data_IF_939895013294
#
_entry.id   IF_939895013294
#
_cell.length_a   1.000
_cell.length_b   1.000
_cell.length_c   1.000
_cell.angle_alpha   90.00
_cell.angle_beta   90.00
_cell.angle_gamma   90.00
#
_symmetry.space_group_name_H-M   'P 1'
#
loop_
_entity.id
_entity.type
_entity.pdbx_description
1 polymer ?
#
# COMPACT_ATOMS: atom_id res chain seq x y z
N UNK A 1 -5.39 -36.64 21.23
CA UNK A 1 -6.20 -35.67 21.12
C UNK A 1 -4.99 -34.32 20.49
N UNK A 2 -4.99 -33.81 19.36
CA UNK A 2 -4.04 -32.99 18.87
C UNK A 2 -5.33 -31.92 18.90
N UNK A 3 -4.76 -31.00 19.79
CA UNK A 3 -5.10 -29.25 19.67
C UNK A 3 -4.41 -29.24 18.22
N UNK A 4 -5.36 -28.66 17.50
CA UNK A 4 -4.61 -27.93 15.95
C UNK A 4 -4.22 -26.62 16.29
N UNK A 5 -2.82 -26.57 16.48
CA UNK A 5 -2.50 -25.04 16.77
C UNK A 5 -2.68 -24.21 15.58
N UNK A 6 -3.72 -24.01 15.80
CA UNK A 6 -3.73 -22.25 15.04
C UNK A 6 -3.05 -21.64 14.52
N UNK A 7 -2.55 -21.34 13.22
CA UNK A 7 -1.13 -21.03 12.40
C UNK A 7 -1.67 -19.60 13.49
N UNK A 8 -0.44 -18.89 13.91
CA UNK A 8 -0.86 -17.19 14.68
C UNK A 8 -1.64 -16.58 12.93
N UNK A 9 -2.46 -15.60 13.38
CA UNK A 9 -2.87 -14.67 12.76
C UNK A 9 -2.08 -13.71 12.35
N UNK A 10 -1.81 -12.81 11.19
CA UNK A 10 -1.35 -11.51 11.16
C UNK A 10 -1.67 -10.72 12.39
N UNK A 11 -2.99 -10.42 12.58
CA UNK A 11 -2.93 -9.79 14.09
C UNK A 11 -2.46 -10.09 15.14
N UNK A 12 -2.36 -11.67 15.62
CA UNK A 12 -2.19 -12.19 16.42
C UNK A 12 -0.11 -11.60 16.65
N UNK A 13 0.45 -11.75 15.51
CA UNK A 13 1.62 -11.45 15.46
C UNK A 13 2.33 -10.14 15.88
N UNK A 14 1.37 -9.43 15.07
CA UNK A 14 1.53 -7.53 15.58
C UNK A 14 1.21 -7.64 17.02
N UNK A 15 0.38 -8.11 17.52
CA UNK A 15 -0.69 -8.01 18.87
C UNK A 15 0.88 -8.12 19.46
N UNK A 16 1.61 -9.48 19.44
CA UNK A 16 2.76 -9.65 20.18
C UNK A 16 3.56 -8.65 20.63
N UNK A 17 3.70 -7.68 20.01
CA UNK A 17 5.31 -6.64 20.21
C UNK A 17 4.15 -4.91 20.85
N UNK A 18 2.93 -5.44 21.25
CA UNK A 18 1.59 -4.90 21.87
C UNK A 18 1.52 -5.05 23.36
N UNK A 19 2.41 -5.83 23.96
CA UNK A 19 2.36 -6.95 25.03
C UNK A 19 1.02 -7.63 25.29
N UNK A 20 0.94 -8.17 24.33
CA UNK A 20 -0.15 -9.70 24.23
C UNK A 20 0.63 -10.85 23.61
N UNK A 21 1.71 -11.17 24.65
CA UNK A 21 2.41 -11.65 23.95
C UNK A 21 2.10 -13.19 23.02
N UNK A 22 2.09 -13.73 22.05
CA UNK A 22 1.57 -14.94 21.09
C UNK A 22 2.55 -15.94 21.74
N UNK A 23 1.40 -17.11 22.18
CA UNK A 23 1.65 -18.32 23.51
C UNK A 23 2.99 -19.04 22.21
N UNK A 24 3.72 -19.18 23.13
CA UNK A 24 5.00 -20.39 22.09
C UNK A 24 5.61 -19.39 21.37
N UNK A 25 5.92 -18.16 21.10
CA UNK A 25 6.61 -17.42 19.93
C UNK A 25 8.45 -18.03 20.07
N UNK A 26 8.49 -18.06 18.42
CA UNK A 26 9.77 -18.49 18.85
C UNK A 26 10.58 -16.92 19.38
N UNK A 27 11.72 -17.29 19.70
CA UNK A 27 12.32 -16.31 20.27
C UNK A 27 13.28 -15.17 19.26
N UNK A 28 12.94 -15.62 18.12
CA UNK A 28 13.34 -14.96 17.04
C UNK A 28 12.45 -13.86 16.67
N UNK A 29 11.11 -14.08 17.18
CA UNK A 29 10.25 -12.88 17.56
C UNK A 29 10.34 -11.77 17.89
N UNK A 30 11.42 -11.74 19.35
CA UNK A 30 11.12 -10.42 20.22
C UNK A 30 12.47 -10.02 19.67
N UNK A 31 13.12 -10.36 18.98
CA UNK A 31 14.27 -9.63 17.86
C UNK A 31 14.01 -8.68 16.85
N UNK A 32 12.81 -9.06 16.33
CA UNK A 32 12.45 -9.20 15.22
C UNK A 32 12.23 -7.59 15.24
N UNK A 33 12.22 -6.78 13.62
CA UNK A 33 12.14 -5.47 13.29
C UNK A 33 10.94 -5.20 12.40
N UNK A 34 9.77 -4.85 12.32
CA UNK A 34 8.94 -4.93 11.17
C UNK A 34 8.94 -3.90 10.10
N UNK A 35 9.33 -3.73 9.06
CA UNK A 35 9.63 -2.92 7.66
C UNK A 35 8.23 -3.42 6.78
N UNK A 36 7.69 -1.58 6.90
CA UNK A 36 7.08 -1.31 5.99
C UNK A 36 7.59 -0.85 4.54
N UNK A 37 6.85 -1.88 3.86
CA UNK A 37 7.17 -1.52 2.21
C UNK A 37 6.16 -1.64 1.20
N UNK A 38 6.47 -0.20 0.37
CA UNK A 38 5.22 0.42 -0.39
C UNK A 38 6.21 0.67 -1.86
N UNK A 39 5.93 0.52 -2.94
CA UNK A 39 6.61 0.75 -4.27
C UNK A 39 5.42 1.48 -5.17
N UNK A 40 5.64 2.54 -6.01
CA UNK A 40 4.77 3.39 -7.00
C UNK A 40 5.16 3.33 -8.16
N UNK A 41 4.36 2.87 -9.63
CA UNK A 41 5.20 2.64 -10.27
C UNK A 41 4.33 3.20 -12.00
N UNK A 42 4.26 3.52 -12.88
CA UNK A 42 3.96 4.05 -13.99
C UNK A 42 3.45 3.27 -14.67
N UNK A 43 1.69 3.67 -14.40
CA UNK A 43 1.05 2.36 -14.89
C UNK A 43 0.71 3.06 -16.74
N UNK A 44 0.95 3.54 -17.13
CA UNK A 44 0.92 4.33 -18.35
C UNK A 44 1.54 3.34 -19.42
N UNK A 45 2.69 3.16 -18.96
CA UNK A 45 3.84 2.68 -19.88
C UNK A 45 3.54 0.71 -20.33
N UNK A 46 4.08 0.37 -21.18
CA UNK A 46 4.17 -1.17 -20.81
C UNK A 46 5.24 -1.76 -20.04
N UNK A 47 6.11 -1.28 -19.57
CA UNK A 47 7.21 -1.85 -18.77
C UNK A 47 6.70 -0.79 -17.55
N UNK A 48 6.14 -1.70 -16.41
CA UNK A 48 5.87 -0.80 -15.18
C UNK A 48 7.14 -0.23 -14.09
N UNK A 49 7.60 0.58 -14.47
CA UNK A 49 8.87 1.18 -14.34
C UNK A 49 8.71 2.07 -12.50
N UNK A 50 9.45 1.26 -11.78
CA UNK A 50 8.72 2.18 -10.41
C UNK A 50 9.67 3.21 -10.33
N UNK A 51 8.87 3.93 -10.20
CA UNK A 51 8.68 5.69 -10.17
C UNK A 51 9.35 6.02 -8.57
N UNK A 52 9.10 5.22 -7.10
CA UNK A 52 8.89 5.82 -5.59
C UNK A 52 8.86 4.42 -5.32
N UNK A 53 9.57 4.48 -3.65
CA UNK A 53 10.03 3.72 -2.95
C UNK A 53 9.44 4.09 -1.22
N UNK A 54 8.59 3.72 -0.85
CA UNK A 54 8.06 4.17 0.69
C UNK A 54 8.26 2.95 1.42
N UNK A 55 9.55 3.26 2.85
CA UNK A 55 10.02 2.44 3.87
C UNK A 55 9.65 3.09 5.18
N UNK A 56 9.16 1.99 6.10
CA UNK A 56 9.10 2.68 7.25
C UNK A 56 8.98 1.79 8.47
N UNK A 57 10.19 1.72 9.36
CA UNK A 57 11.05 0.76 10.05
C UNK A 57 10.70 1.19 11.31
N UNK A 58 10.04 -0.11 11.84
CA UNK A 58 9.27 0.10 13.26
C UNK A 58 10.27 -0.97 13.85
N UNK A 59 11.26 -0.59 15.12
CA UNK A 59 12.26 -1.19 15.61
C UNK A 59 11.35 -1.03 16.97
N UNK A 60 11.23 -2.65 18.05
CA UNK A 60 10.21 -2.45 19.11
C UNK A 60 11.09 -2.45 20.17
N UNK A 61 12.43 -2.55 19.74
CA UNK A 61 13.95 -2.13 20.97
C UNK A 61 13.79 -1.05 21.07
N UNK A 62 13.72 -0.18 20.29
CA UNK A 62 13.73 1.42 20.29
C UNK A 62 12.84 1.99 21.50
N UNK A 63 11.80 0.89 21.94
CA UNK A 63 10.33 1.46 22.67
C UNK A 63 10.95 1.52 24.42
N UNK A 64 11.76 0.28 25.10
CA UNK A 64 12.30 0.13 26.07
C UNK A 64 12.67 1.72 26.95
N UNK A 65 12.37 2.67 26.38
CA UNK A 65 12.64 3.96 27.31
C UNK A 65 11.48 4.50 27.78
N UNK A 66 10.20 4.11 27.17
CA UNK A 66 9.62 4.89 27.36
C UNK A 66 7.84 4.87 27.70
N UNK A 67 6.98 4.85 28.40
CA UNK A 67 6.14 4.21 29.14
C UNK A 67 4.58 3.62 28.84
N UNK A 68 4.65 3.96 27.40
CA UNK A 68 3.52 3.71 26.73
C UNK A 68 3.44 3.05 25.31
N UNK A 69 2.73 1.71 24.68
CA UNK A 69 3.33 0.76 23.41
C UNK A 69 2.32 1.69 22.65
N UNK A 70 1.57 2.51 22.57
CA UNK A 70 0.41 3.08 21.71
C UNK A 70 1.29 4.36 21.02
N UNK A 71 2.60 4.93 21.75
CA UNK A 71 3.10 5.85 21.01
C UNK A 71 4.47 5.12 20.05
N UNK A 72 4.54 3.92 19.67
CA UNK A 72 5.27 3.31 19.35
C UNK A 72 5.59 3.99 17.27
N UNK A 73 4.78 4.33 16.77
CA UNK A 73 4.24 5.39 15.84
C UNK A 73 5.56 6.59 15.40
N UNK A 74 5.85 7.48 16.97
CA UNK A 74 6.15 8.26 16.56
C UNK A 74 8.06 8.03 16.44
N UNK A 75 8.68 6.72 16.76
CA UNK A 75 9.97 5.67 16.88
C UNK A 75 10.32 5.49 15.21
N UNK A 76 9.21 5.40 14.06
CA UNK A 76 9.43 5.22 13.12
C UNK A 76 10.32 5.44 12.50
N UNK A 77 11.24 5.06 11.93
CA UNK A 77 12.31 5.34 10.85
C UNK A 77 11.53 5.64 8.78
N UNK A 78 11.53 6.97 9.00
CA UNK A 78 10.68 6.37 7.16
C UNK A 78 11.79 7.19 6.39
N UNK A 79 11.81 6.66 4.97
CA UNK A 79 12.31 6.52 3.80
C UNK A 79 11.49 6.64 2.86
N UNK A 80 11.52 7.99 2.29
CA UNK A 80 10.62 7.95 0.66
C UNK A 80 11.78 8.23 -0.54
N UNK A 81 12.02 7.58 -1.65
CA UNK A 81 13.08 7.70 -2.28
C UNK A 81 12.17 7.66 -3.73
N UNK A 82 12.63 8.52 -4.74
CA UNK A 82 12.15 8.73 -6.04
C UNK A 82 13.15 8.10 -7.42
N UNK A 83 13.20 7.59 -8.12
CA UNK A 83 14.22 6.57 -8.72
C UNK A 83 14.02 7.77 -9.84
N UNK A 84 15.43 8.00 -10.35
CA UNK A 84 15.78 9.52 -10.64
C UNK A 84 15.77 8.85 -12.33
N UNK A 85 16.10 7.98 -12.78
CA UNK A 85 15.61 8.00 -13.83
C UNK A 85 14.45 7.96 -14.41
N UNK A 86 13.52 7.69 -13.47
CA UNK A 86 12.13 7.34 -13.98
C UNK A 86 11.15 8.39 -12.99
N UNK A 87 11.63 9.04 -12.31
CA UNK A 87 11.12 10.09 -11.84
C UNK A 87 10.23 11.64 -12.40
N UNK A 88 10.69 11.27 -13.63
CA UNK A 88 9.85 12.33 -14.67
C UNK A 88 8.76 11.58 -14.99
N UNK A 89 8.41 10.23 -15.14
CA UNK A 89 6.92 9.44 -14.97
C UNK A 89 5.95 9.67 -13.86
N UNK A 90 4.64 10.52 -14.43
CA UNK A 90 3.83 10.58 -12.96
C UNK A 90 2.79 10.00 -13.58
N UNK A 91 1.94 9.48 -12.49
CA UNK A 91 0.62 9.37 -12.96
C UNK A 91 -0.85 10.37 -12.61
N UNK A 92 -0.54 11.06 -13.13
CA UNK A 92 -1.74 12.59 -13.07
C UNK A 92 -2.87 12.13 -12.96
N UNK A 93 -3.70 10.86 -13.71
CA UNK A 93 -4.98 11.05 -13.53
C UNK A 93 -5.30 9.92 -11.91
N UNK A 94 -4.55 9.34 -11.54
CA UNK A 94 -4.58 9.01 -10.17
C UNK A 94 -4.27 9.92 -8.67
N UNK A 95 -4.06 11.14 -9.33
CA UNK A 95 -3.80 12.38 -8.34
C UNK A 95 -2.22 12.64 -7.45
N UNK A 96 -1.39 11.75 -8.17
CA UNK A 96 0.04 11.42 -8.03
C UNK A 96 0.68 12.81 -7.41
N UNK A 97 1.03 12.64 -6.21
CA UNK A 97 1.63 13.68 -5.45
C UNK A 97 2.98 13.51 -4.90
N UNK A 98 3.55 13.15 -5.38
CA UNK A 98 5.15 12.80 -5.60
C UNK A 98 6.13 13.47 -4.81
N UNK A 99 5.66 14.79 -4.68
CA UNK A 99 6.45 16.04 -4.31
C UNK A 99 6.02 16.29 -2.86
N UNK A 100 5.01 15.47 -2.52
CA UNK A 100 4.11 16.06 -1.57
C UNK A 100 4.12 14.61 0.14
N UNK A 101 5.87 14.61 0.16
CA UNK A 101 5.88 13.59 0.92
C UNK A 101 5.75 14.01 2.88
N UNK A 102 4.97 13.74 3.17
CA UNK A 102 4.55 14.01 4.84
C UNK A 102 5.27 13.83 6.11
N UNK A 103 6.35 12.82 5.77
CA UNK A 103 6.90 12.65 7.19
C UNK A 103 8.58 12.40 7.14
N UNK A 104 8.65 13.31 5.85
CA UNK A 104 10.02 13.57 5.57
C UNK A 104 10.37 14.32 4.40
N UNK A 105 12.08 14.56 3.98
CA UNK A 105 12.35 15.06 2.58
C UNK A 105 12.60 13.61 1.77
N UNK A 106 11.55 13.76 0.51
CA UNK A 106 11.75 12.66 -0.40
C UNK A 106 13.46 13.09 -0.90
N UNK A 107 13.91 11.99 -1.16
CA UNK A 107 15.26 12.25 -1.86
C UNK A 107 15.25 11.51 -3.09
N UNK A 108 16.23 11.89 -3.94
CA UNK A 108 16.48 11.44 -5.41
C UNK A 108 17.48 10.27 -5.62
N UNK A 109 17.25 8.92 -6.10
CA UNK A 109 18.28 7.76 -6.24
C UNK A 109 18.58 7.32 -6.97
N UNK A 110 19.63 6.75 -7.60
CA UNK A 110 20.03 5.68 -8.93
C UNK A 110 19.40 4.63 -8.28
N UNK A 111 19.39 3.67 -9.24
CA UNK A 111 18.93 2.43 -9.19
C UNK A 111 19.74 1.33 -8.20
N UNK A 112 21.26 1.91 -8.42
CA UNK A 112 22.21 1.21 -7.11
C UNK A 112 22.14 2.00 -5.89
N UNK A 113 21.39 3.08 -5.62
CA UNK A 113 21.67 3.59 -4.49
C UNK A 113 20.02 2.98 -3.99
N UNK A 114 19.06 2.39 -4.69
CA UNK A 114 18.17 1.63 -4.32
C UNK A 114 18.27 0.48 -4.05
N UNK A 115 19.18 -0.43 -4.34
CA UNK A 115 19.44 -1.39 -4.34
C UNK A 115 20.59 -1.14 -2.71
N UNK A 116 20.97 -0.09 -2.06
CA UNK A 116 22.07 0.20 -1.40
C UNK A 116 20.68 0.96 0.13
N UNK A 117 19.48 1.71 -0.34
CA UNK A 117 18.85 1.50 0.83
C UNK A 117 18.00 0.33 0.98
N UNK A 118 17.63 -0.88 0.17
CA UNK A 118 16.94 -1.92 0.67
C UNK A 118 17.51 -2.76 1.40
N UNK A 119 19.46 -2.90 1.07
CA UNK A 119 19.99 -3.78 1.79
C UNK A 119 20.11 -2.69 2.99
N UNK A 120 20.21 -1.92 3.26
CA UNK A 120 20.82 -1.00 4.39
C UNK A 120 18.98 -1.32 5.32
N UNK A 121 17.99 -1.45 4.45
CA UNK A 121 16.51 -1.57 5.37
C UNK A 121 16.81 -2.89 6.39
N UNK A 122 16.55 -4.20 5.19
CA UNK A 122 16.26 -5.46 5.19
C UNK A 122 17.99 -5.96 6.17
N UNK A 123 18.79 -5.81 6.23
CA UNK A 123 19.52 -6.58 6.36
C UNK A 123 20.59 -5.78 7.95
N UNK A 124 19.64 -5.11 8.98
CA UNK A 124 20.02 -4.63 10.31
C UNK A 124 20.45 -5.22 10.71
N UNK A 125 22.25 -5.33 11.22
CA UNK A 125 22.97 -5.72 12.44
C UNK A 125 22.52 -6.15 13.65
N UNK A 126 22.45 -7.37 14.18
CA UNK A 126 21.98 -7.82 15.56
C UNK A 126 23.10 -7.18 16.55
N UNK A 127 22.30 -6.78 17.60
CA UNK A 127 23.40 -6.03 18.69
C UNK A 127 24.86 -6.90 19.10
N UNK A 128 24.65 -8.06 19.01
CA UNK A 128 26.11 -8.71 19.39
C UNK A 128 27.01 -8.74 18.28
N UNK A 129 26.73 -8.10 16.86
CA UNK A 129 27.40 -8.00 16.01
C UNK A 129 27.25 -9.16 14.73
N UNK A 130 26.50 -10.39 15.23
CA UNK A 130 26.53 -11.51 14.59
C UNK A 130 25.13 -11.55 13.84
N UNK A 131 25.54 -11.37 12.46
CA UNK A 131 24.44 -11.51 11.54
C UNK A 131 23.06 -10.28 11.66
N UNK A 132 22.07 -10.68 10.93
CA UNK A 132 20.89 -9.95 10.44
C UNK A 132 19.80 -10.24 11.45
N UNK A 133 19.20 -9.62 11.77
CA UNK A 133 17.78 -8.85 12.95
C UNK A 133 16.66 -9.73 11.52
N UNK A 134 16.12 -10.82 12.49
CA UNK A 134 14.71 -11.16 11.68
C UNK A 134 13.41 -10.04 11.28
N UNK A 135 13.29 -9.97 10.18
CA UNK A 135 12.50 -9.40 9.78
C UNK A 135 10.83 -9.37 9.14
N UNK A 136 9.58 -8.81 9.64
CA UNK A 136 8.67 -8.74 9.75
C UNK A 136 8.16 -7.75 8.89
N UNK A 137 7.83 -8.78 7.44
CA UNK A 137 8.13 -7.43 6.42
C UNK A 137 6.11 -7.43 6.12
N UNK A 138 5.90 -5.80 6.21
CA UNK A 138 4.32 -5.57 6.01
C UNK A 138 4.35 -4.64 5.16
N UNK A 139 2.69 -4.89 4.42
CA UNK A 139 2.70 -3.81 3.53
C UNK A 139 0.97 -4.31 3.07
N UNK A 140 0.48 -3.61 2.51
CA UNK A 140 -1.28 -3.66 1.52
C UNK A 140 -0.87 -4.15 0.02
N UNK A 141 -1.12 -5.30 0.16
CA UNK A 141 -0.96 -6.30 -1.31
C UNK A 141 0.81 -6.43 -1.73
N UNK A 142 1.62 -6.98 -0.99
CA UNK A 142 2.85 -6.87 -0.30
C UNK A 142 3.36 -7.46 -1.68
N UNK A 143 2.57 -8.94 -2.63
CA UNK A 143 3.46 -9.62 -3.41
C UNK A 143 3.19 -8.66 -5.28
N UNK A 144 2.78 -7.62 -5.13
CA UNK A 144 3.00 -6.57 -5.83
C UNK A 144 4.12 -5.81 -6.11
N UNK A 145 4.60 -5.58 -4.74
CA UNK A 145 5.71 -4.47 -4.74
C UNK A 145 6.86 -5.68 -4.89
N UNK A 146 6.95 -6.58 -4.32
CA UNK A 146 8.45 -7.65 -3.91
C UNK A 146 8.67 -7.78 -5.38
N UNK A 147 7.56 -8.43 -6.28
CA UNK A 147 7.85 -8.79 -7.83
C UNK A 147 8.22 -7.41 -8.54
N UNK A 148 7.40 -6.17 -8.40
CA UNK A 148 8.54 -5.33 -9.03
C UNK A 148 9.98 -4.69 -8.87
N UNK A 149 10.54 -4.99 -7.52
CA UNK A 149 11.45 -4.68 -7.00
C UNK A 149 12.52 -5.58 -7.89
N UNK A 150 12.03 -7.01 -7.95
CA UNK A 150 12.55 -8.16 -8.74
C UNK A 150 13.43 -7.84 -10.08
N UNK A 151 11.99 -7.22 -10.35
CA UNK A 151 11.87 -7.22 -12.40
C UNK A 151 12.56 -5.25 -12.21
N UNK A 152 12.64 -4.30 -11.84
CA UNK A 152 13.26 -3.04 -11.42
C UNK A 152 14.20 -2.70 -11.31
N UNK A 153 14.47 -3.65 -9.93
CA UNK A 153 16.10 -3.80 -9.80
C UNK A 153 17.13 -4.97 -9.46
N UNK A 154 16.34 -6.06 -9.68
CA UNK A 154 17.31 -7.22 -9.53
C UNK A 154 17.13 -7.20 -7.89
N UNK A 155 16.43 -6.96 -7.78
CA UNK A 155 16.38 -7.22 -5.56
C UNK A 155 15.72 -8.57 -5.94
N UNK A 156 16.12 -9.56 -5.24
CA UNK A 156 14.95 -10.45 -4.96
C UNK A 156 14.78 -10.42 -2.65
N UNK A 157 13.76 -9.66 -2.25
CA UNK A 157 13.92 -9.39 -0.18
C UNK A 157 13.84 -10.50 -0.14
N UNK A 158 13.80 -11.89 -0.84
CA UNK A 158 13.72 -13.16 -0.03
C UNK A 158 15.08 -14.01 -0.19
N UNK A 159 16.78 -13.00 -0.96
CA UNK A 159 17.52 -13.41 -0.90
C UNK A 159 18.64 -13.20 0.26
N UNK A 160 17.99 -11.86 0.74
CA UNK A 160 18.43 -11.02 2.18
C UNK A 160 18.48 -12.44 3.32
N UNK A 161 17.36 -13.36 3.19
CA UNK A 161 17.34 -14.14 4.33
C UNK A 161 17.33 -14.08 5.72
N UNK A 162 16.66 -12.44 5.70
CA UNK A 162 16.09 -12.30 6.91
C UNK A 162 14.43 -12.03 6.97
N UNK A 163 13.48 -12.14 6.40
CA UNK A 163 12.63 -12.34 6.40
C UNK A 163 11.54 -13.55 6.90
N UNK A 164 11.02 -13.41 8.00
CA UNK A 164 10.58 -14.85 9.09
C UNK A 164 9.24 -14.91 8.98
N UNK A 165 8.28 -13.19 8.29
CA UNK A 165 6.91 -13.81 8.02
C UNK A 165 6.44 -12.42 7.40
N UNK A 166 6.01 -12.32 6.40
CA UNK A 166 5.46 -11.71 5.35
C UNK A 166 3.86 -11.07 6.94
N UNK A 167 3.25 -9.85 6.39
CA UNK A 167 2.20 -9.71 7.04
C UNK A 167 1.22 -8.61 5.89
N UNK A 168 -0.13 -8.62 5.54
CA UNK A 168 -0.66 -8.19 4.72
C UNK A 168 -2.21 -7.21 5.32
N UNK A 169 -2.15 -6.23 5.66
CA UNK A 169 -3.27 -5.68 6.34
C UNK A 169 -4.56 -5.64 5.77
N UNK A 170 -4.59 -5.99 4.41
CA UNK A 170 -6.02 -6.97 3.46
C UNK A 170 -6.53 -7.99 4.36
N UNK A 171 -5.51 -8.75 4.67
CA UNK A 171 -5.70 -10.18 5.65
C UNK A 171 -5.87 -9.87 6.94
N UNK A 172 -5.14 -8.95 7.25
CA UNK A 172 -5.59 -8.46 8.64
C UNK A 172 -6.70 -7.97 8.88
N UNK A 173 -7.70 -7.11 8.35
CA UNK A 173 -8.75 -6.62 7.82
C UNK A 173 -9.67 -7.65 7.90
N UNK A 174 -9.56 -8.25 7.14
CA UNK A 174 -9.95 -9.81 6.86
C UNK A 174 -10.07 -10.61 8.51
N UNK A 175 -9.01 -10.72 8.69
CA UNK A 175 -9.13 -11.31 10.71
C UNK A 175 -10.27 -10.72 11.67
N UNK A 176 -9.92 -9.49 11.43
CA UNK A 176 -10.67 -8.93 12.62
C UNK A 176 -12.25 -8.47 12.15
N UNK A 177 -12.76 -9.07 10.60
CA UNK A 177 -14.00 -9.04 10.47
C UNK A 177 -14.41 -7.66 9.49
N UNK A 178 -13.12 -6.47 9.30
CA UNK A 178 -13.72 -5.52 8.55
C UNK A 178 -14.41 -5.96 7.52
N UNK A 179 -15.79 -5.12 7.12
CA UNK A 179 -16.74 -5.03 5.83
C UNK A 179 -16.26 -4.19 4.79
N UNK A 180 -16.01 -4.72 3.64
CA UNK A 180 -16.01 -4.11 2.59
C UNK A 180 -16.85 -4.20 1.48
N UNK A 181 -17.20 -3.19 0.25
CA UNK A 181 -17.91 -3.93 -0.73
C UNK A 181 -17.06 -3.97 -1.52
N UNK A 182 -15.69 -4.18 -1.60
CA UNK A 182 -14.68 -4.78 -2.69
C UNK A 182 -14.24 -6.26 -2.45
N UNK A 183 -13.94 -6.88 -2.93
CA UNK A 183 -13.45 -8.14 -2.76
C UNK A 183 -11.69 -8.03 -1.85
N UNK A 184 -11.42 -6.74 -1.67
CA UNK A 184 -10.29 -6.57 -1.35
C UNK A 184 -10.36 -4.99 -0.65
N UNK A 185 -10.07 -4.75 0.22
CA UNK A 185 -10.33 -3.65 0.91
C UNK A 185 -9.02 -2.53 0.43
N UNK A 186 -9.10 -1.58 0.10
CA UNK A 186 -8.18 -0.51 -0.51
C UNK A 186 -7.42 0.21 0.73
N UNK A 187 -6.40 0.17 0.89
CA UNK A 187 -6.12 1.75 2.36
C UNK A 187 -6.45 2.84 2.35
N UNK A 188 -7.31 3.41 1.36
CA UNK A 188 -8.33 4.55 1.74
C UNK A 188 -8.94 4.46 2.40
N UNK A 189 -10.12 2.64 2.33
CA UNK A 189 -11.15 2.61 3.03
C UNK A 189 -10.95 2.28 4.43
N UNK A 190 -9.60 1.48 4.76
CA UNK A 190 -9.17 1.07 5.64
C UNK A 190 -8.55 2.83 6.79
N UNK A 191 -8.32 3.50 5.77
CA UNK A 191 -8.44 4.71 7.08
C UNK A 191 -9.37 5.19 7.34
N UNK A 192 -10.23 5.50 6.31
CA UNK A 192 -11.60 5.70 6.53
C UNK A 192 -12.20 4.96 7.62
N UNK A 193 -12.05 3.74 7.82
CA UNK A 193 -12.89 2.69 8.72
C UNK A 193 -12.27 3.01 10.17
N UNK A 194 -10.96 3.22 10.17
CA UNK A 194 -10.49 4.02 11.44
C UNK A 194 -10.69 5.44 11.46
N UNK A 195 -11.28 6.14 10.61
CA UNK A 195 -11.31 7.95 10.93
C UNK A 195 -10.35 8.69 10.86
N UNK A 196 -9.49 7.77 10.07
CA UNK A 196 -8.24 8.64 9.66
C UNK A 196 -8.62 9.58 8.40
N UNK A 197 -8.05 10.93 8.59
CA UNK A 197 -8.14 11.58 7.49
C UNK A 197 -6.72 11.51 6.56
N UNK A 198 -6.83 11.21 5.49
CA UNK A 198 -5.36 11.00 5.05
C UNK A 198 -5.07 11.68 3.95
N UNK A 199 -3.88 12.24 3.38
CA UNK A 199 -3.35 13.40 3.15
C UNK A 199 -2.29 13.01 1.87
N UNK A 200 -2.99 13.51 0.74
CA UNK A 200 -1.68 12.88 -0.22
C UNK A 200 -1.30 11.10 -0.45
N UNK A 201 -2.17 10.00 -0.40
CA UNK A 201 -2.18 9.08 -1.02
C UNK A 201 -1.52 9.20 -2.25
N UNK A 202 -0.99 8.14 -2.98
CA UNK A 202 -0.29 8.04 -3.75
C UNK A 202 1.12 8.32 -4.15
N UNK A 203 1.75 8.97 -2.51
CA UNK A 203 3.13 9.08 -2.73
C UNK A 203 3.68 7.63 -1.78
N UNK A 204 4.76 7.06 -1.93
CA UNK A 204 5.11 5.80 -1.60
C UNK A 204 5.26 5.81 -0.24
N UNK A 205 5.64 6.62 0.26
CA UNK A 205 6.37 6.94 1.83
C UNK A 205 5.42 7.64 2.35
N UNK A 206 4.03 8.13 1.90
CA UNK A 206 2.92 8.21 3.03
C UNK A 206 2.33 6.95 2.95
N UNK A 207 2.10 6.58 1.96
CA UNK A 207 1.37 5.02 1.63
C UNK A 207 1.52 3.78 2.75
N UNK A 208 3.03 3.92 2.39
CA UNK A 208 3.89 2.81 3.86
C UNK A 208 3.06 2.96 5.42
N UNK A 209 3.69 4.45 5.68
CA UNK A 209 3.59 4.82 6.76
C UNK A 209 2.02 4.59 7.39
N UNK A 210 0.85 5.31 6.72
CA UNK A 210 -0.45 4.97 7.09
C UNK A 210 -0.68 3.12 6.99
N UNK A 211 -0.16 2.53 5.96
CA UNK A 211 -0.42 0.93 6.04
C UNK A 211 0.30 0.11 7.58
N UNK A 212 1.40 0.97 7.74
CA UNK A 212 1.82 0.74 9.23
C UNK A 212 0.95 1.11 10.39
N UNK A 213 0.55 1.98 10.24
CA UNK A 213 -0.42 2.75 11.44
C UNK A 213 -1.80 2.21 11.34
N UNK A 214 -2.32 1.43 10.20
CA UNK A 214 -3.33 0.94 10.20
C UNK A 214 -3.10 -0.61 10.56
N UNK A 215 -2.24 -1.22 10.06
CA UNK A 215 -1.46 -2.40 10.47
C UNK A 215 -1.88 -2.37 12.25
N UNK A 216 -0.99 -1.66 13.14
CA UNK A 216 -1.19 -1.13 14.11
C UNK A 216 -2.55 -1.56 15.03
N UNK A 217 -3.59 -0.49 14.35
CA UNK A 217 -5.33 -0.41 14.72
C UNK A 217 -5.39 -1.54 14.80
N UNK A 218 -5.49 -2.39 13.44
CA UNK A 218 -5.99 -4.06 13.36
C UNK A 218 -5.42 -4.72 14.39
N UNK A 219 -3.88 -4.63 14.71
CA UNK A 219 -3.66 -5.25 16.01
C UNK A 219 -4.31 -5.35 17.27
N UNK A 220 -4.47 -4.09 17.61
CA UNK A 220 -5.03 -3.26 18.94
C UNK A 220 -6.58 -3.57 18.70
N UNK A 221 -7.14 -3.62 17.49
CA UNK A 221 -8.70 -3.68 17.70
C UNK A 221 -9.78 -4.70 18.83
N UNK A 222 -10.90 -4.31 19.34
CA UNK A 222 -11.18 -3.04 18.98
C UNK A 222 -10.75 -1.73 19.91
N UNK A 223 -9.46 -1.48 20.57
CA UNK A 223 -9.14 -0.82 21.49
C UNK A 223 -9.10 0.37 21.07
N UNK A 224 -10.19 1.99 21.33
CA UNK A 224 -9.65 2.65 21.04
C UNK A 224 -8.81 3.82 21.49
N UNK A 225 -8.44 3.69 22.43
CA UNK A 225 -7.28 4.29 23.32
C UNK A 225 -6.31 4.56 22.31
N UNK A 226 -5.90 3.17 21.58
CA UNK A 226 -4.74 2.91 20.88
C UNK A 226 -4.82 3.53 19.80
N UNK A 227 -6.02 3.49 19.49
CA UNK A 227 -6.32 4.94 18.12
C UNK A 227 -5.92 6.15 18.15
N UNK A 228 -6.18 6.78 19.17
CA UNK A 228 -5.88 8.17 19.91
C UNK A 228 -4.62 8.37 19.70
N UNK A 229 -3.92 7.44 20.27
CA UNK A 229 -2.35 7.65 20.39
C UNK A 229 -1.22 7.53 19.19
N UNK A 230 -1.85 6.65 18.35
CA UNK A 230 -1.32 6.21 16.87
C UNK A 230 -1.74 7.40 16.19
N UNK A 231 -3.13 8.04 16.31
CA UNK A 231 -2.89 9.80 15.42
C UNK A 231 -2.33 10.37 15.81
N UNK A 232 -1.84 10.99 17.38
CA UNK A 232 -1.00 11.38 17.89
C UNK A 232 0.61 11.65 17.53
N UNK A 233 0.62 9.89 17.58
CA UNK A 233 2.43 9.57 16.93
C UNK A 233 2.38 9.79 15.83
N UNK A 234 1.76 9.64 14.54
CA UNK A 234 1.64 10.41 13.19
C UNK A 234 1.69 11.85 12.85
N UNK A 235 0.81 12.83 13.56
CA UNK A 235 1.58 14.13 14.30
C UNK A 235 2.50 14.30 14.66
N UNK A 236 3.39 13.59 15.66
CA UNK A 236 4.44 13.55 15.89
C UNK A 236 5.54 13.61 14.64
N UNK A 237 5.02 12.45 14.01
CA UNK A 237 6.07 11.23 13.41
C UNK A 237 6.76 13.22 12.04
N UNK A 238 5.04 13.40 11.67
CA UNK A 238 4.87 14.24 10.36
C UNK A 238 6.00 15.53 10.65
N UNK A 239 5.52 16.23 12.09
CA UNK A 239 6.61 17.23 13.21
C UNK A 239 8.22 17.30 12.65
N UNK A 240 8.63 15.58 13.05
CA UNK A 240 9.70 15.37 13.58
C UNK A 240 10.24 15.19 12.37
N UNK A 241 9.80 14.50 11.37
CA UNK A 241 10.08 13.72 9.82
C UNK A 241 10.53 15.13 9.02
N UNK A 242 9.73 16.49 9.42
CA UNK A 242 10.57 17.87 8.81
C UNK A 242 11.89 18.71 9.42
N UNK A 243 11.58 18.40 10.83
CA UNK A 243 12.88 19.19 11.57
C UNK A 243 14.19 18.34 11.63
N UNK A 244 14.38 17.11 11.34
CA UNK A 244 15.59 16.02 11.46
C UNK A 244 15.59 15.62 10.12
N UNK A 245 16.42 16.02 9.13
CA UNK A 245 16.21 14.98 8.08
C UNK A 245 16.91 13.65 8.32
N UNK A 246 16.09 12.66 7.29
CA UNK A 246 17.62 11.34 7.64
C UNK A 246 18.73 11.92 7.33
N UNK A 247 19.72 11.08 7.93
CA UNK A 247 20.63 11.23 7.29
C UNK A 247 21.39 10.03 7.15
N UNK A 248 19.92 9.63 6.08
CA UNK A 248 20.68 8.49 4.54
C UNK A 248 21.87 9.03 4.19
N UNK A 249 23.03 8.18 3.68
CA UNK A 249 24.13 8.13 2.79
C UNK A 249 23.94 8.33 1.51
N UNK A 250 22.98 7.64 1.26
CA UNK A 250 22.08 7.49 -0.25
C UNK A 250 21.39 9.16 -1.00
N UNK A 251 21.22 9.15 -1.73
CA UNK A 251 20.60 9.85 -2.78
C UNK A 251 20.90 11.26 -2.42
N UNK A 252 20.16 12.98 -3.26
CA UNK A 252 19.64 13.83 -3.14
C UNK A 252 18.62 14.49 -2.70
N UNK A 253 18.41 15.56 -2.24
CA UNK A 253 17.11 16.13 -1.89
C UNK A 253 16.72 16.97 -3.35
N UNK A 254 17.57 17.60 -4.11
CA UNK A 254 16.95 18.50 -5.02
C UNK A 254 17.59 17.44 -6.51
N UNK A 255 16.36 17.54 -7.27
CA UNK A 255 16.76 16.60 -8.69
C UNK A 255 15.24 17.30 -9.82
N UNK A 256 15.78 18.00 -10.97
CA UNK A 256 15.25 18.42 -11.73
C UNK A 256 15.09 17.36 -12.75
N UNK A 257 13.40 16.64 -12.65
CA UNK A 257 13.21 16.03 -13.41
C UNK A 257 12.78 16.68 -15.04
N UNK A 258 13.35 17.90 -15.15
CA UNK A 258 13.46 18.29 -16.84
C UNK A 258 14.66 18.42 -17.08
N UNK A 259 15.63 18.69 -17.08
CA UNK A 259 16.60 18.74 -17.47
C UNK A 259 18.29 17.95 -16.40
N UNK A 260 17.55 17.57 -15.99
CA UNK A 260 18.62 16.48 -14.60
C UNK A 260 19.86 17.37 -13.93
N UNK A 261 19.43 18.20 -13.82
CA UNK A 261 20.29 19.25 -12.61
C UNK A 261 19.84 18.67 -11.52
N UNK A 262 20.77 19.15 -10.35
CA UNK A 262 21.06 18.64 -9.10
C UNK A 262 20.75 20.12 -8.31
N UNK A 263 20.68 21.39 -8.75
CA UNK A 263 20.85 22.37 -7.82
C UNK A 263 19.53 23.29 -8.32
N UNK A 264 18.36 22.37 -8.98
CA UNK A 264 17.12 23.09 -8.64
C UNK A 264 16.02 22.08 -9.19
N UNK A 265 14.53 22.35 -8.55
CA UNK A 265 13.29 21.22 -8.87
C UNK A 265 12.74 21.70 -10.35
N UNK A 266 11.86 20.88 -10.99
CA UNK A 266 11.68 20.69 -12.00
C UNK A 266 10.94 22.20 -12.29
N UNK A 267 10.38 22.49 -11.41
CA UNK A 267 9.08 24.09 -11.26
C UNK A 267 9.97 25.27 -11.42
N UNK A 268 11.35 25.20 -10.56
CA UNK A 268 12.21 26.00 -10.64
C UNK A 268 13.42 26.00 -11.60
N UNK A 269 13.11 25.59 -13.09
CA UNK A 269 13.81 24.92 -14.46
C UNK A 269 13.37 25.96 -15.26
N UNK A 270 14.56 27.09 -15.23
CA UNK A 270 14.72 28.02 -16.70
C UNK A 270 15.32 27.39 -17.80
N UNK A 271 16.35 26.40 -17.62
CA UNK A 271 16.56 25.58 -18.96
C UNK A 271 15.89 25.22 -20.12
N UNK A 272 16.40 25.97 -21.34
CA UNK A 272 15.63 25.33 -22.64
C UNK A 272 15.93 23.76 -22.68
N UNK A 273 14.96 22.97 -22.75
CA UNK A 273 14.92 21.62 -23.43
C UNK A 273 14.54 21.60 -24.46
N UNK A 274 14.86 19.98 -25.04
CA UNK A 274 14.21 20.17 -26.47
C UNK A 274 14.09 18.36 -26.78
N UNK A 275 12.93 17.99 -27.18
CA UNK A 275 12.66 16.45 -27.06
C UNK A 275 12.37 16.55 -28.61
N UNK A 276 13.52 15.66 -29.25
CA UNK A 276 13.73 15.19 -30.83
C UNK A 276 12.56 14.40 -31.32
N UNK A 277 11.86 13.72 -30.43
CA UNK A 277 11.00 12.78 -30.49
C UNK A 277 9.16 13.79 -30.76
N UNK A 278 9.13 14.21 -30.00
CA UNK A 278 8.14 15.00 -29.70
C UNK A 278 8.00 16.20 -31.46
N UNK A 279 9.43 17.00 -31.41
CA UNK A 279 9.43 17.99 -32.68
C UNK A 279 9.09 16.67 -33.92
N UNK A 280 9.45 15.39 -34.52
CA UNK A 280 8.93 14.46 -35.23
C UNK A 280 7.57 13.95 -35.24
N UNK A 281 6.72 14.41 -34.13
CA UNK A 281 5.48 13.71 -33.76
C UNK A 281 4.38 14.64 -33.69
N UNK A 282 3.98 15.01 -34.91
CA UNK A 282 3.07 16.41 -35.10
C UNK A 282 1.98 16.36 -34.04
N UNK A 283 1.67 15.19 -32.92
CA UNK A 283 0.51 15.58 -32.25
C UNK A 283 1.24 15.75 -31.10
N UNK A 284 2.16 15.48 -30.41
CA UNK A 284 3.20 16.02 -29.73
C UNK A 284 4.40 17.40 -29.69
N UNK A 285 4.21 17.67 -30.89
CA UNK A 285 5.45 18.93 -31.23
C UNK A 285 5.38 19.89 -30.66
N UNK A 286 4.05 20.51 -29.69
CA UNK A 286 3.39 21.31 -28.74
C UNK A 286 3.97 21.24 -27.33
N UNK A 287 4.80 19.81 -26.87
CA UNK A 287 5.52 19.51 -25.74
C UNK A 287 6.85 19.59 -25.52
N UNK A 288 7.78 19.75 -26.90
CA UNK A 288 8.68 19.41 -27.52
C UNK A 288 9.91 20.23 -26.46
N UNK A 289 9.37 21.52 -26.08
CA UNK A 289 10.10 22.37 -24.86
C UNK A 289 10.24 21.79 -23.78
N UNK A 290 9.67 20.88 -23.55
CA UNK A 290 9.23 20.80 -21.76
C UNK A 290 9.83 19.80 -21.07
N UNK A 291 10.82 19.11 -21.88
CA UNK A 291 11.32 17.85 -21.25
C UNK A 291 12.22 17.57 -22.45
N UNK A 292 13.44 16.60 -21.80
CA UNK A 292 14.60 16.55 -22.70
C UNK A 292 14.12 14.93 -23.17
N UNK A 293 14.86 14.61 -23.93
CA UNK A 293 14.50 13.29 -24.98
C UNK A 293 14.53 12.04 -24.30
N UNK A 294 15.36 11.96 -23.42
CA UNK A 294 15.10 10.93 -22.71
C UNK A 294 13.84 10.52 -21.72
N UNK A 295 13.71 11.43 -21.84
CA UNK A 295 12.09 11.62 -20.65
C UNK A 295 11.14 11.81 -21.25
N UNK A 296 10.81 11.12 -22.74
CA UNK A 296 9.59 11.51 -23.32
C UNK A 296 8.77 10.74 -22.82
N UNK A 297 7.69 10.76 -22.41
CA UNK A 297 6.93 9.89 -21.82
C UNK A 297 5.98 9.39 -23.08
N UNK A 298 5.71 9.76 -24.48
CA UNK A 298 5.12 9.07 -25.49
C UNK A 298 5.95 7.64 -26.03
N UNK A 299 7.48 7.85 -25.68
CA UNK A 299 7.90 6.37 -25.77
C UNK A 299 7.35 5.38 -24.69
N UNK A 300 7.76 5.36 -23.91
CA UNK A 300 7.18 4.72 -22.91
C UNK A 300 5.63 4.02 -23.10
N UNK A 301 4.93 4.76 -23.66
CA UNK A 301 3.83 4.60 -24.37
C UNK A 301 3.78 3.95 -25.06
N UNK A 302 4.30 4.47 -26.44
CA UNK A 302 3.95 4.07 -27.80
C UNK A 302 4.90 2.59 -27.68
N UNK A 303 5.93 2.11 -27.06
CA UNK A 303 6.51 0.88 -26.94
C UNK A 303 5.50 -0.13 -27.05
N UNK A 304 4.08 0.44 -26.17
CA UNK A 304 3.25 -0.85 -26.11
C UNK A 304 3.22 -1.41 -27.37
N UNK A 305 3.89 -3.02 -27.81
CA UNK A 305 3.03 -3.87 -28.65
C UNK A 305 1.73 -3.61 -28.85
N UNK A 306 1.63 -2.73 -30.42
CA UNK A 306 -0.17 -2.31 -30.40
C UNK A 306 -0.60 -3.94 -30.16
N UNK A 307 -1.23 -3.80 -29.71
CA UNK A 307 -2.20 -5.13 -29.41
C UNK A 307 -2.85 -5.43 -30.39
N UNK A 308 -2.68 -6.68 -30.50
CA UNK A 308 -2.69 -7.42 -32.20
C UNK A 308 -4.35 -6.67 -32.34
N UNK A 309 -4.88 -6.23 -33.04
CA UNK A 309 -6.26 -5.15 -32.48
C UNK A 309 -7.33 -5.73 -32.19
N UNK A 310 -6.99 -5.17 -30.51
CA UNK A 310 -7.71 -5.93 -29.72
C UNK A 310 -9.61 -5.19 -29.20
N UNK A 311 -9.51 -4.94 -30.78
CA UNK A 311 -11.07 -5.34 -30.82
C UNK A 311 -11.40 -6.73 -30.89
N UNK A 312 -11.16 -7.32 -29.94
CA UNK A 312 -12.08 -8.47 -29.29
C UNK A 312 -13.04 -8.50 -29.35
N UNK A 313 -13.81 -9.83 -30.11
CA UNK A 313 -15.38 -9.28 -30.76
C UNK A 313 -16.31 -9.05 -29.98
N UNK A 314 -16.62 -7.93 -30.03
CA UNK A 314 -17.66 -7.24 -29.00
C UNK A 314 -18.68 -8.74 -28.67
N UNK A 315 -18.96 -8.84 -26.99
CA UNK A 315 -19.31 -9.73 -26.77
C UNK A 315 -21.13 -9.76 -27.75
N UNK A 316 -21.39 -10.83 -28.34
CA UNK A 316 -22.39 -10.93 -29.37
C UNK A 316 -23.78 -11.15 -28.12
N UNK A 317 -23.69 -11.63 -27.57
CA UNK A 317 -24.35 -12.22 -26.47
C UNK A 317 -25.06 -10.71 -26.14
N UNK A 318 -24.19 -10.18 -25.47
CA UNK A 318 -24.83 -8.80 -24.90
C UNK A 318 -25.31 -7.84 -26.39
N UNK A 319 -24.92 -7.53 -27.23
CA UNK A 319 -25.39 -7.24 -28.60
C UNK A 319 -26.62 -7.82 -29.20
N UNK A 320 -26.91 -8.85 -28.57
CA UNK A 320 -28.31 -9.91 -29.33
C UNK A 320 -29.32 -9.73 -28.33
N UNK A 321 -29.19 -9.12 -26.76
CA UNK A 321 -29.96 -9.21 -25.94
C UNK A 321 -30.99 -8.34 -25.67
N UNK A 322 -31.09 -7.44 -26.97
CA UNK A 322 -32.06 -6.29 -26.69
C UNK A 322 -32.17 -5.10 -25.80
N UNK A 323 -31.18 -5.75 -24.74
CA UNK A 323 -30.71 -4.64 -23.72
C UNK A 323 -29.95 -3.46 -24.14
N UNK A 324 -30.48 -2.19 -24.07
CA UNK A 324 -29.47 -0.99 -24.56
C UNK A 324 -28.27 -1.07 -23.32
N UNK A 325 -28.24 -1.01 -22.16
CA UNK A 325 -27.50 -1.22 -20.65
C UNK A 325 -26.10 -2.16 -21.40
N UNK A 326 -26.76 -3.19 -21.87
CA UNK A 326 -25.71 -4.16 -22.23
C UNK A 326 -24.72 -4.06 -23.65
N UNK A 327 -25.78 -3.65 -24.74
CA UNK A 327 -25.57 -3.39 -25.95
C UNK A 327 -24.52 -2.32 -25.78
N UNK A 328 -24.53 -1.39 -25.27
CA UNK A 328 -23.65 0.07 -24.95
C UNK A 328 -22.18 -0.53 -23.80
N UNK A 329 -22.21 -1.69 -23.28
CA UNK A 329 -20.98 -2.45 -22.68
C UNK A 329 -20.30 -3.59 -23.64
N UNK A 330 -21.03 -4.00 -25.13
CA UNK A 330 -20.85 -5.18 -25.79
C UNK A 330 -19.32 -5.24 -25.99
N UNK A 331 -18.95 -3.88 -26.48
CA UNK A 331 -17.47 -3.09 -26.72
C UNK A 331 -16.49 -3.55 -25.85
N UNK A 332 -16.65 -4.01 -24.52
CA UNK A 332 -15.90 -3.70 -23.21
C UNK A 332 -15.27 -4.91 -23.01
N UNK A 333 -15.42 -6.24 -23.44
CA UNK A 333 -15.52 -7.64 -23.35
C UNK A 333 -15.41 -8.62 -24.49
N UNK A 334 -14.78 -9.69 -24.30
CA UNK A 334 -15.89 -10.87 -24.79
C UNK A 334 -16.38 -11.71 -24.36
N UNK A 335 -17.31 -12.69 -25.36
CA UNK A 335 -18.17 -14.09 -24.87
C UNK A 335 -17.53 -14.24 -23.56
N UNK A 336 -16.75 -15.54 -23.46
CA UNK A 336 -16.24 -15.74 -22.59
C UNK A 336 -15.89 -15.28 -21.09
N UNK A 337 -15.83 -13.59 -21.16
CA UNK A 337 -15.61 -12.68 -19.82
C UNK A 337 -17.06 -12.11 -19.52
N UNK A 338 -18.06 -12.57 -20.50
CA UNK A 338 -19.37 -11.92 -20.47
C UNK A 338 -20.05 -12.92 -18.90
N UNK A 339 -20.04 -11.88 -17.99
CA UNK A 339 -20.51 -12.27 -16.98
C UNK A 339 -22.34 -12.69 -17.01
N UNK A 340 -23.05 -12.23 -17.68
CA UNK A 340 -24.16 -12.46 -17.93
C UNK A 340 -24.50 -13.89 -18.83
N UNK A 341 -23.53 -13.83 -19.70
CA UNK A 341 -23.37 -15.62 -20.28
C UNK A 341 -23.35 -16.22 -19.46
N UNK A 342 -22.20 -15.97 -18.68
CA UNK A 342 -21.78 -16.81 -17.30
C UNK A 342 -23.38 -17.10 -16.45
N UNK A 343 -23.88 -16.53 -16.32
CA UNK A 343 -24.93 -17.03 -15.71
C UNK A 343 -26.55 -17.37 -16.27
N UNK A 344 -26.25 -16.71 -17.72
CA UNK A 344 -27.19 -18.10 -18.66
C UNK A 344 -26.99 -19.22 -18.38
N UNK A 345 -25.89 -19.61 -18.72
CA UNK A 345 -24.96 -20.95 -19.11
C UNK A 345 -25.58 -21.68 -17.62
N UNK A 346 -25.28 -21.08 -16.64
CA UNK A 346 -25.37 -21.88 -15.32
C UNK A 346 -26.76 -22.63 -14.18
N UNK A 347 -27.79 -22.21 -16.09
CA UNK A 347 -29.14 -22.83 -15.92
C UNK A 347 -29.79 -21.61 -14.37
N UNK A 348 -31.03 -22.32 -13.98
CA UNK A 348 -31.84 -21.76 -12.81
C UNK A 348 -30.92 -22.70 -11.49
N UNK A 349 -29.99 -21.74 -11.01
CA UNK A 349 -29.59 -22.60 -9.94
C UNK A 349 -30.72 -23.36 -9.04
N UNK A 350 -30.72 -24.70 -8.96
CA UNK A 350 -31.89 -25.11 -7.85
C UNK A 350 -31.31 -24.37 -6.72
N UNK A 351 -32.42 -23.47 -5.92
CA UNK A 351 -32.15 -22.89 -4.70
C UNK A 351 -32.15 -24.43 -4.00
N UNK A 352 -31.36 -24.33 -3.17
CA UNK A 352 -31.12 -25.78 -2.15
C UNK A 352 -32.32 -24.70 -1.17
N UNK A 353 -33.19 -25.33 -0.46
CA UNK A 353 -34.02 -24.75 0.76
C UNK A 353 -33.47 -24.26 1.94
N UNK A 354 -32.22 -24.88 1.95
CA UNK A 354 -31.29 -24.34 3.44
C UNK A 354 -31.14 -22.88 3.70
N UNK A 355 -31.84 -21.75 3.00
CA UNK A 355 -31.81 -20.78 3.28
C UNK A 355 -32.87 -20.01 4.21
N UNK A 356 -33.95 -20.60 4.56
CA UNK A 356 -34.93 -20.17 5.45
C UNK A 356 -34.88 -20.64 6.99
N UNK A 357 -33.92 -22.09 7.14
CA UNK A 357 -33.99 -22.84 8.76
C UNK A 357 -32.79 -22.14 9.69
N UNK A 358 -32.26 -21.21 9.01
CA UNK A 358 -31.31 -20.45 10.06
C UNK A 358 -31.81 -19.00 10.48
N UNK A 359 -32.52 -18.93 10.04
CA UNK A 359 -33.21 -17.49 10.60
C UNK A 359 -33.99 -17.56 11.93
N UNK A 360 -34.10 -18.57 12.17
CA UNK A 360 -35.62 -18.73 12.93
C UNK A 360 -34.82 -19.34 14.42
N UNK A 361 -33.78 -19.84 13.91
CA UNK A 361 -33.18 -20.64 15.62
C UNK A 361 -32.26 -19.96 16.09
N UNK A 362 -31.95 -18.58 15.42
CA UNK A 362 -31.40 -17.42 16.69
C UNK A 362 -31.92 -16.30 17.09
N UNK A 363 -33.22 -16.42 16.57
CA UNK A 363 -34.29 -15.44 17.81
C UNK A 363 -35.23 -15.99 18.73
N UNK A 364 -35.10 -17.28 19.09
CA UNK A 364 -35.64 -18.16 20.18
C UNK A 364 -34.09 -18.18 22.01
N UNK A 365 -33.22 -17.06 21.55
CA UNK A 365 -32.52 -17.71 22.89
C UNK A 365 -32.09 -16.54 23.89
N UNK A 366 -32.98 -15.33 23.22
CA UNK A 366 -32.47 -14.21 24.17
C UNK A 366 -33.98 -13.22 24.79
N UNK A 367 -34.40 -14.45 25.21
CA UNK A 367 -35.90 -13.63 26.30
C UNK A 367 -35.60 -15.09 27.45
N UNK A 368 -34.73 -14.56 28.52
CA UNK A 368 -35.24 -15.07 29.77
C UNK A 368 -33.75 -14.41 30.43
N UNK A 369 -34.40 -13.05 31.90
CA UNK A 369 -33.75 -12.99 32.68
C UNK A 369 -32.52 -11.44 32.27
N UNK A 370 -32.93 -10.22 32.92
CA UNK A 370 -32.96 -9.86 34.45
C UNK A 370 -33.74 -8.43 33.97
N UNK A 371 -34.47 -8.49 35.63
CA UNK A 371 -35.47 -7.16 36.13
C UNK A 371 -34.14 -6.24 36.40
N UNK A 372 -34.65 -4.78 36.66
CA UNK A 372 -34.59 -3.82 37.72
C UNK A 372 -33.48 -3.18 37.21
N UNK A 373 -33.79 -1.84 37.66
CA UNK A 373 -32.79 -0.79 37.87
C UNK A 373 -32.76 0.27 36.49
N UNK A 374 -33.48 1.45 37.25
CA UNK A 374 -33.24 3.21 37.09
C UNK A 374 -31.32 3.44 36.84
N UNK A 375 -31.41 4.20 35.93
CA UNK A 375 -32.19 5.80 35.66
C UNK A 375 -30.65 6.49 34.84
N UNK A 376 -31.25 7.00 33.82
CA UNK A 376 -30.40 7.94 33.43
C UNK A 376 -28.60 8.02 33.08
N UNK A 377 -28.03 7.93 31.73
CA UNK A 377 -27.24 9.20 30.55
C UNK A 377 -27.28 9.33 29.73
N UNK A 378 -26.85 10.91 29.24
CA UNK A 378 -27.60 11.58 28.02
C UNK A 378 -26.90 11.16 27.05
N UNK A 379 -27.58 11.35 26.07
CA UNK A 379 -27.09 11.89 24.44
C UNK A 379 -25.81 11.99 24.20
N UNK A 380 -24.60 12.00 23.46
CA UNK A 380 -23.68 12.94 22.64
C UNK A 380 -23.75 12.36 21.38
N UNK A 381 -24.35 12.80 20.20
CA UNK A 381 -23.85 12.86 18.88
C UNK A 381 -22.92 14.25 18.87
N UNK A 382 -22.29 13.72 18.21
CA UNK A 382 -21.15 14.66 16.53
C UNK A 382 -19.89 15.25 17.48
N UNK A 383 -18.83 14.64 17.16
CA UNK A 383 -17.58 15.31 16.42
C UNK A 383 -17.62 14.40 14.98
#
# INVERSE_FOLDING_TARGET
MYFAQSLAGHTDILSHFFGLPLPHAPAALDDAIIIGLDAEWFTRGEIKHVTELGIAILDPTNHHAYTDDSELVKFMEVFHARIIPNAHLVNRRAGAHADKFLFGTTKFITLEEAEQLLTQAFCRPKANGYGYRPVILLGHAVDNDTQLLQENFGVDLREFGTIIKTIDTQIMAEEVGVQSDSPLIGLKDLLKWFGIQEKYLHTAGNDIVYTMAVALLLSSYPDMDVGYAIYRGLEELKVNGTLVPTAASWGITVFCTKCNSTSHMANNCSVGVTCFKCVQNPRNAHCAHTHMTEKCIAMDIENRTPTPDSRADPCTLCMMSGDFKRWSKAQTHVMENCAWARRLLRGPSQRTSNGLERSAVLRAQSSTQWGGGSEEWVEFRRW
#
